data_IF_801442994730
#
_entry.id   IF_801442994730
#
_cell.length_a   1.000
_cell.length_b   1.000
_cell.length_c   1.000
_cell.angle_alpha   90.00
_cell.angle_beta   90.00
_cell.angle_gamma   90.00
#
_symmetry.space_group_name_H-M   'P 1'
#
loop_
_entity.id
_entity.type
_entity.pdbx_description
1 polymer ?
#
# COMPACT_ATOMS: atom_id res chain seq x y z
N UNK A 1 -19.43 -19.89 6.55
CA UNK A 1 -18.27 -20.60 6.42
C UNK A 1 -18.80 -20.87 4.68
N UNK A 2 -17.99 -21.10 3.95
CA UNK A 2 -18.77 -21.64 2.86
C UNK A 2 -17.82 -23.00 2.69
N UNK A 3 -19.03 -23.84 2.52
CA UNK A 3 -18.48 -25.43 1.96
C UNK A 3 -17.75 -25.43 0.77
N UNK A 4 -16.87 -25.99 0.59
CA UNK A 4 -15.88 -26.69 -0.57
C UNK A 4 -16.29 -28.16 -0.32
N UNK A 5 -17.47 -27.83 -1.91
CA UNK A 5 -17.88 -29.37 -2.48
C UNK A 5 -16.99 -29.56 -3.21
N UNK A 6 -15.69 -30.25 -3.53
CA UNK A 6 -15.20 -31.39 -4.87
C UNK A 6 -16.30 -31.90 -5.32
N UNK A 7 -16.10 -31.72 -6.38
CA UNK A 7 -16.98 -32.35 -7.49
C UNK A 7 -16.30 -32.70 -8.79
N UNK A 8 -16.20 -33.85 -8.75
CA UNK A 8 -15.54 -34.59 -10.00
C UNK A 8 -16.47 -34.61 -10.95
N UNK A 9 -16.25 -33.76 -12.24
CA UNK A 9 -17.49 -33.96 -13.28
C UNK A 9 -16.20 -34.58 -14.57
N UNK A 10 -17.50 -35.16 -15.21
CA UNK A 10 -17.15 -35.39 -16.92
C UNK A 10 -17.08 -34.07 -17.74
N UNK A 11 -16.39 -34.29 -18.89
CA UNK A 11 -16.69 -33.21 -20.25
C UNK A 11 -18.09 -32.77 -20.02
N UNK A 12 -17.90 -31.50 -20.44
CA UNK A 12 -19.35 -30.46 -20.31
C UNK A 12 -19.35 -29.35 -20.19
N UNK A 13 -20.38 -28.43 -20.10
CA UNK A 13 -20.60 -27.12 -19.52
C UNK A 13 -20.71 -27.11 -17.96
N UNK A 14 -20.53 -26.73 -17.14
CA UNK A 14 -20.54 -26.55 -15.97
C UNK A 14 -21.11 -25.21 -15.46
N UNK A 15 -22.04 -24.80 -14.40
CA UNK A 15 -22.62 -24.21 -14.01
C UNK A 15 -21.94 -24.18 -12.49
N UNK A 16 -21.41 -22.57 -12.06
CA UNK A 16 -21.48 -22.40 -10.56
C UNK A 16 -22.22 -21.27 -10.39
N UNK A 17 -22.61 -21.87 -9.50
CA UNK A 17 -23.81 -21.39 -8.54
C UNK A 17 -23.46 -20.92 -6.65
N UNK A 18 -23.30 -19.64 -6.95
CA UNK A 18 -22.79 -18.83 -5.05
C UNK A 18 -24.22 -18.55 -4.43
N UNK A 19 -24.25 -19.01 -3.71
CA UNK A 19 -25.55 -17.89 -2.85
C UNK A 19 -24.76 -17.67 -1.54
N UNK A 20 -24.61 -16.48 -0.73
CA UNK A 20 -23.88 -15.90 -0.20
C UNK A 20 -25.22 -15.90 1.24
N UNK A 21 -25.02 -16.07 2.46
CA UNK A 21 -25.88 -16.02 3.44
C UNK A 21 -25.66 -14.91 4.27
N UNK A 22 -26.37 -13.95 4.90
CA UNK A 22 -25.87 -13.41 5.79
C UNK A 22 -26.35 -13.78 7.42
N UNK A 23 -24.85 -13.61 8.29
CA UNK A 23 -25.19 -14.08 9.47
C UNK A 23 -26.51 -13.65 10.59
N UNK A 24 -26.94 -12.34 10.02
CA UNK A 24 -27.94 -11.49 10.69
C UNK A 24 -28.83 -11.01 9.47
N UNK A 25 -30.31 -10.29 9.95
CA UNK A 25 -30.51 -9.55 8.93
C UNK A 25 -29.87 -8.25 8.94
N UNK A 26 -28.85 -7.62 10.12
CA UNK A 26 -28.89 -6.55 10.41
C UNK A 26 -26.84 -6.71 10.00
N UNK A 27 -26.48 -7.56 8.86
CA UNK A 27 -25.15 -7.34 9.12
C UNK A 27 -25.04 -6.12 7.79
N UNK A 28 -24.18 -5.36 8.04
CA UNK A 28 -24.37 -4.70 6.66
C UNK A 28 -22.82 -5.08 5.97
N UNK A 29 -22.34 -6.12 6.38
CA UNK A 29 -21.10 -6.83 5.19
C UNK A 29 -21.57 -7.90 4.52
N UNK A 30 -21.46 -7.69 3.47
CA UNK A 30 -21.86 -8.23 2.35
C UNK A 30 -20.57 -8.29 1.22
N UNK A 31 -19.93 -9.27 1.10
CA UNK A 31 -18.73 -9.26 0.14
C UNK A 31 -18.44 -10.98 0.11
N UNK A 32 -18.98 -10.82 -1.64
CA UNK A 32 -18.39 -12.74 -2.08
C UNK A 32 -17.40 -12.37 -3.03
N UNK A 33 -16.12 -13.26 -2.54
CA UNK A 33 -14.82 -13.72 -3.69
C UNK A 33 -15.10 -14.86 -4.52
N UNK A 34 -14.93 -14.92 -5.56
CA UNK A 34 -15.34 -16.04 -6.17
C UNK A 34 -14.02 -16.71 -6.70
N UNK A 35 -13.38 -17.91 -5.98
CA UNK A 35 -12.42 -18.32 -6.96
C UNK A 35 -12.61 -19.83 -7.66
N UNK A 36 -12.44 -20.09 -9.05
CA UNK A 36 -12.14 -21.29 -9.65
C UNK A 36 -11.18 -22.21 -10.02
N UNK A 37 -10.26 -22.92 -9.35
CA UNK A 37 -9.52 -23.70 -9.67
C UNK A 37 -9.49 -25.18 -9.87
N UNK A 38 -8.78 -25.02 -11.08
CA UNK A 38 -8.54 -26.61 -11.42
C UNK A 38 -7.77 -27.64 -11.00
N UNK A 39 -7.48 -28.67 -10.70
CA UNK A 39 -6.52 -29.67 -10.32
C UNK A 39 -6.21 -30.21 -11.53
N UNK A 40 -5.25 -30.48 -12.02
CA UNK A 40 -4.88 -31.53 -13.43
C UNK A 40 -3.71 -32.46 -12.61
N UNK A 41 -3.99 -33.52 -12.52
CA UNK A 41 -3.33 -35.12 -12.49
C UNK A 41 -2.58 -35.21 -13.24
N UNK A 42 -2.03 -34.76 -14.04
CA UNK A 42 -0.89 -35.01 -14.81
C UNK A 42 0.63 -34.20 -15.15
N UNK A 43 1.61 -34.75 -15.30
CA UNK A 43 3.03 -34.03 -16.02
C UNK A 43 3.42 -32.89 -16.77
N UNK A 44 1.86 -32.67 -17.32
CA UNK A 44 2.24 -31.51 -18.23
C UNK A 44 1.88 -30.53 -18.16
N UNK A 45 2.59 -29.46 -19.12
CA UNK A 45 2.54 -28.12 -18.35
C UNK A 45 1.19 -27.69 -19.01
N UNK A 46 -0.05 -27.43 -18.51
CA UNK A 46 -1.29 -26.16 -19.22
C UNK A 46 -1.41 -25.34 -18.99
N UNK A 47 -0.28 -24.29 -18.95
CA UNK A 47 -0.15 -23.01 -19.16
C UNK A 47 -0.19 -22.29 -21.08
N UNK A 48 -1.29 -21.96 -21.14
CA UNK A 48 -1.49 -20.84 -22.19
C UNK A 48 -0.58 -20.02 -22.48
N UNK A 49 -0.29 -19.55 -22.92
CA UNK A 49 0.59 -18.69 -23.35
C UNK A 49 -0.56 -16.98 -23.05
N UNK A 50 0.29 -16.23 -22.46
CA UNK A 50 -0.53 -14.73 -22.00
C UNK A 50 -1.12 -14.14 -22.47
N UNK A 51 -2.29 -13.89 -22.85
CA UNK A 51 -3.07 -13.32 -23.57
C UNK A 51 -2.62 -12.32 -24.30
N UNK A 52 -3.10 -11.59 -25.33
CA UNK A 52 -2.42 -10.37 -25.89
C UNK A 52 -3.16 -8.96 -25.00
N UNK A 53 -4.27 -9.11 -24.26
CA UNK A 53 -5.08 -8.20 -23.56
C UNK A 53 -4.64 -8.07 -22.56
N UNK A 54 -3.47 -8.91 -22.09
CA UNK A 54 -2.99 -9.22 -20.00
C UNK A 54 -1.60 -8.36 -20.33
N UNK A 55 -1.45 -7.36 -20.43
CA UNK A 55 0.31 -6.66 -19.51
C UNK A 55 0.35 -6.77 -18.47
N UNK A 56 1.64 -7.39 -18.38
CA UNK A 56 2.68 -7.64 -17.33
C UNK A 56 2.54 -6.24 -16.48
N UNK A 57 2.12 -6.11 -14.80
CA UNK A 57 2.47 -4.90 -14.24
C UNK A 57 3.94 -4.58 -14.50
N UNK A 58 3.98 -3.15 -15.34
CA UNK A 58 4.89 -2.46 -15.56
C UNK A 58 6.10 -1.90 -14.47
N UNK A 59 7.14 -2.06 -14.18
CA UNK A 59 8.17 -1.39 -13.14
C UNK A 59 7.37 -0.29 -13.48
N UNK A 60 7.05 0.70 -12.46
CA UNK A 60 6.61 2.02 -12.50
C UNK A 60 8.01 2.36 -12.28
N UNK A 61 8.20 2.98 -13.77
CA UNK A 61 9.30 4.26 -13.91
C UNK A 61 9.48 5.39 -14.07
N UNK A 62 7.99 5.55 -13.59
CA UNK A 62 7.59 6.87 -13.72
C UNK A 62 5.93 6.88 -13.36
N UNK A 63 5.41 8.36 -12.25
CA UNK A 63 4.51 8.82 -11.77
C UNK A 63 4.06 10.00 -11.88
N UNK A 64 2.93 10.26 -11.52
CA UNK A 64 2.81 11.79 -11.26
C UNK A 64 2.87 11.88 -9.34
N UNK A 65 2.27 11.06 -9.18
CA UNK A 65 2.90 10.75 -7.53
C UNK A 65 4.27 10.93 -7.22
N UNK A 66 4.36 11.78 -6.04
CA UNK A 66 5.82 12.14 -5.03
C UNK A 66 6.12 10.52 -5.13
N UNK A 67 7.26 9.95 -5.16
CA UNK A 67 8.51 9.22 -5.35
C UNK A 67 9.03 9.40 -3.93
N UNK A 68 8.65 8.25 -2.70
CA UNK A 68 9.61 8.37 -1.76
C UNK A 68 10.01 7.29 -2.04
N UNK A 69 12.11 7.48 -1.84
CA UNK A 69 12.80 6.54 -2.09
C UNK A 69 13.72 6.23 -0.53
N UNK A 70 13.42 5.08 0.13
CA UNK A 70 14.13 4.81 1.05
C UNK A 70 15.10 3.37 1.10
N UNK A 71 16.08 4.30 1.64
CA UNK A 71 17.82 3.63 1.83
C UNK A 71 17.69 2.83 3.61
N UNK A 72 17.99 1.88 3.83
CA UNK A 72 18.18 1.38 4.51
C UNK A 72 19.93 0.50 5.25
N UNK A 73 20.50 0.82 3.84
CA UNK A 73 21.57 -0.41 3.83
C UNK A 73 21.72 -1.70 4.04
N UNK A 74 20.92 -2.19 3.31
CA UNK A 74 20.14 -3.61 3.89
C UNK A 74 19.73 -3.86 5.46
N UNK A 75 19.88 -2.81 6.00
CA UNK A 75 19.32 -3.27 7.50
C UNK A 75 17.42 -3.47 7.30
N UNK A 76 17.19 -4.47 7.90
CA UNK A 76 15.78 -4.85 8.68
C UNK A 76 15.20 -3.72 9.26
N UNK A 77 13.79 -3.25 8.99
CA UNK A 77 13.21 -2.14 9.72
C UNK A 77 12.91 -2.79 10.89
N UNK A 78 12.90 -2.78 12.32
CA UNK A 78 12.74 -3.01 13.35
C UNK A 78 11.22 -2.34 14.01
N UNK A 79 10.92 -3.04 15.05
CA UNK A 79 9.65 -2.53 15.66
C UNK A 79 9.99 -1.54 16.02
N UNK A 80 10.69 -1.47 17.46
CA UNK A 80 11.72 -0.87 17.72
C UNK A 80 13.00 -0.98 18.34
N UNK A 81 14.17 -0.31 18.47
CA UNK A 81 14.12 1.29 17.67
C UNK A 81 14.31 2.18 16.99
N UNK A 82 13.76 2.71 16.16
CA UNK A 82 13.94 3.88 15.37
C UNK A 82 15.85 3.22 14.94
N UNK A 83 16.05 2.92 13.45
CA UNK A 83 16.97 2.36 12.58
C UNK A 83 17.47 3.83 11.91
N UNK A 84 18.11 4.41 11.85
CA UNK A 84 18.88 5.17 10.95
C UNK A 84 18.61 5.38 9.20
N UNK A 85 18.31 5.59 8.38
CA UNK A 85 18.42 5.29 7.12
C UNK A 85 18.41 6.50 6.24
N UNK A 86 18.53 7.00 4.71
CA UNK A 86 18.12 7.72 4.32
C UNK A 86 16.98 8.09 3.03
N UNK A 87 16.58 9.31 2.78
CA UNK A 87 14.97 9.06 2.64
C UNK A 87 15.08 9.98 1.72
N UNK A 88 14.96 9.47 -0.02
CA UNK A 88 14.93 11.10 -1.14
C UNK A 88 13.07 11.36 -1.20
N UNK A 89 13.02 12.52 -1.46
CA UNK A 89 11.61 12.78 -2.00
C UNK A 89 11.81 13.57 -3.21
N UNK A 90 11.36 12.73 -4.20
CA UNK A 90 10.96 13.44 -5.80
C UNK A 90 9.42 13.59 -6.07
N UNK A 91 9.36 14.97 -6.13
CA UNK A 91 7.89 15.61 -6.47
C UNK A 91 8.34 16.65 -7.28
N UNK A 92 7.47 16.66 -8.53
CA UNK A 92 6.92 17.81 -9.81
C UNK A 92 5.53 17.88 -9.63
N UNK A 93 4.63 18.90 -9.34
CA UNK A 93 3.27 18.66 -9.53
C UNK A 93 3.15 19.26 -10.97
N UNK A 94 2.03 18.27 -11.43
CA UNK A 94 1.78 18.48 -12.98
C UNK A 94 2.81 17.66 -14.10
N UNK A 95 3.45 17.00 -13.36
CA UNK A 95 4.93 16.29 -14.58
C UNK A 95 5.16 14.94 -14.04
N UNK A 96 5.50 14.07 -14.63
CA UNK A 96 5.90 12.76 -14.48
C UNK A 96 6.80 12.81 -13.17
N UNK A 97 7.25 11.87 -12.25
CA UNK A 97 8.54 12.12 -11.37
C UNK A 97 9.23 10.31 -11.78
N UNK A 98 10.31 10.07 -12.12
CA UNK A 98 11.10 9.35 -12.01
C UNK A 98 11.72 9.10 -11.21
N UNK A 99 12.38 7.29 -10.82
CA UNK A 99 13.55 6.93 -9.91
C UNK A 99 15.17 7.85 -10.61
N UNK A 100 14.89 8.03 -11.76
CA UNK A 100 16.41 8.56 -12.34
C UNK A 100 16.38 10.31 -12.26
N UNK A 101 15.32 10.71 -11.43
CA UNK A 101 15.01 12.21 -11.56
C UNK A 101 15.98 12.49 -9.65
N UNK A 102 16.78 13.69 -10.03
CA UNK A 102 16.83 14.10 -8.28
C UNK A 102 16.37 14.83 -7.59
N UNK A 103 15.93 13.99 -6.06
CA UNK A 103 15.44 14.75 -5.11
C UNK A 103 15.37 15.72 -5.29
N UNK A 104 14.06 16.61 -4.74
CA UNK A 104 13.77 18.15 -5.08
C UNK A 104 12.98 18.18 -4.09
N UNK A 105 12.39 17.71 -2.87
CA UNK A 105 11.78 17.99 -2.07
C UNK A 105 12.46 17.79 -0.74
N UNK A 106 13.00 16.78 -0.48
CA UNK A 106 13.62 15.76 0.63
C UNK A 106 14.98 15.03 0.00
N UNK A 107 16.16 15.34 1.00
CA UNK A 107 17.06 14.78 0.87
C UNK A 107 18.03 13.97 2.05
N UNK A 108 17.94 13.61 3.06
CA UNK A 108 17.98 13.36 3.96
C UNK A 108 17.88 12.39 4.89
N UNK A 109 18.97 12.34 5.96
CA UNK A 109 18.87 11.51 7.15
C UNK A 109 16.97 11.53 7.60
N UNK A 110 16.74 9.88 8.20
CA UNK A 110 15.22 9.59 8.78
C UNK A 110 15.96 8.49 9.98
N UNK A 111 14.97 8.76 10.88
CA UNK A 111 14.97 7.40 11.71
C UNK A 111 13.74 7.09 11.31
N UNK A 112 13.87 5.24 11.30
CA UNK A 112 12.43 4.79 10.59
C UNK A 112 12.55 3.64 11.54
N UNK A 113 10.84 3.14 12.03
CA UNK A 113 10.51 1.85 12.65
C UNK A 113 9.48 1.34 11.79
N UNK A 114 8.92 0.39 12.08
CA UNK A 114 7.59 -0.27 12.14
C UNK A 114 6.37 -0.04 13.00
N UNK A 115 5.08 0.21 12.43
CA UNK A 115 4.54 0.65 13.65
C UNK A 115 2.96 -0.04 13.29
N UNK A 116 2.26 -0.09 13.90
CA UNK A 116 0.94 -0.82 14.38
C UNK A 116 0.63 -2.21 14.77
N UNK A 117 -0.56 -2.22 15.26
CA UNK A 117 -1.16 -3.65 15.90
C UNK A 117 -1.04 -4.88 14.68
N UNK A 118 -2.57 -4.63 14.18
CA UNK A 118 -2.87 -5.87 13.61
C UNK A 118 -2.26 -5.44 12.18
N UNK A 119 -1.91 -4.31 11.82
CA UNK A 119 -1.33 -3.59 10.70
C UNK A 119 -0.06 -4.12 10.50
N UNK A 120 1.40 -4.30 11.48
CA UNK A 120 2.44 -4.67 11.62
C UNK A 120 2.53 -5.99 10.42
N UNK A 121 1.69 -7.06 10.64
CA UNK A 121 1.76 -8.04 9.74
C UNK A 121 1.54 -8.03 8.31
N UNK A 122 0.60 -6.94 8.10
CA UNK A 122 0.34 -6.39 6.11
C UNK A 122 1.87 -6.94 5.59
N UNK A 123 1.11 -7.37 4.38
CA UNK A 123 2.31 -7.52 3.06
C UNK A 123 2.48 -5.89 3.00
N UNK A 124 2.15 -4.77 2.51
CA UNK A 124 1.99 -3.35 2.94
C UNK A 124 2.49 -2.87 4.14
N UNK A 125 3.51 -2.43 4.55
CA UNK A 125 3.33 -2.30 6.01
C UNK A 125 3.44 -1.34 6.61
N UNK A 126 2.99 -0.29 7.50
CA UNK A 126 2.97 0.92 8.25
C UNK A 126 4.27 1.34 8.77
N UNK A 127 5.20 2.49 8.44
CA UNK A 127 6.19 3.03 9.24
C UNK A 127 6.27 4.54 10.09
N UNK A 128 6.82 4.03 11.39
CA UNK A 128 6.85 5.63 11.98
C UNK A 128 8.23 5.98 11.26
N UNK A 129 7.90 7.51 10.88
CA UNK A 129 9.52 8.30 9.96
C UNK A 129 9.91 9.75 11.48
N UNK A 130 10.86 9.76 11.34
CA UNK A 130 11.50 10.62 11.71
C UNK A 130 12.82 11.71 11.05
N UNK A 131 12.27 12.77 10.69
CA UNK A 131 13.19 13.72 9.78
C UNK A 131 14.34 13.66 11.26
N UNK A 132 15.77 13.38 10.31
CA UNK A 132 16.95 13.83 11.21
C UNK A 132 17.62 14.90 10.58
N UNK A 133 18.49 15.65 11.36
CA UNK A 133 19.72 16.33 10.76
C UNK A 133 21.28 15.35 10.82
N UNK A 134 21.90 16.05 10.42
CA UNK A 134 23.39 14.95 10.33
C UNK A 134 24.13 14.58 11.24
N UNK A 135 23.78 15.40 12.36
CA UNK A 135 24.13 15.12 13.98
C UNK A 135 22.93 13.83 14.66
N UNK A 136 22.38 13.20 13.74
CA UNK A 136 21.28 12.36 14.31
C UNK A 136 19.66 13.14 15.29
N UNK A 137 20.26 14.17 15.12
CA UNK A 137 18.91 15.14 16.14
C UNK A 137 17.66 15.28 14.92
N UNK A 138 16.75 15.65 15.65
CA UNK A 138 15.19 15.88 15.25
C UNK A 138 15.32 16.94 13.79
N UNK A 139 14.62 17.09 13.08
CA UNK A 139 14.88 17.99 12.19
C UNK A 139 13.37 18.62 11.89
N UNK A 140 12.76 19.86 11.74
CA UNK A 140 11.51 19.97 11.15
C UNK A 140 11.63 20.46 9.97
N UNK A 141 11.03 19.85 9.08
CA UNK A 141 10.86 20.26 7.65
C UNK A 141 9.39 20.33 7.19
N UNK A 142 9.13 20.70 6.10
CA UNK A 142 7.89 20.59 5.62
C UNK A 142 7.83 19.50 3.92
N UNK A 143 7.40 18.45 4.34
CA UNK A 143 7.70 17.71 3.41
C UNK A 143 5.91 17.92 2.19
N UNK A 144 6.52 17.95 1.24
CA UNK A 144 5.06 17.74 0.13
C UNK A 144 4.10 19.21 0.40
N UNK A 145 4.21 20.05 0.34
CA UNK A 145 3.35 21.72 1.59
C UNK A 145 2.69 21.15 2.26
N UNK A 146 3.10 20.12 3.14
CA UNK A 146 2.26 19.98 4.67
C UNK A 146 3.00 20.98 5.83
N UNK A 147 2.25 21.09 6.80
CA UNK A 147 3.16 21.73 7.79
C UNK A 147 4.53 21.16 8.46
N UNK A 148 5.75 22.29 8.94
CA UNK A 148 7.11 21.55 9.32
C UNK A 148 6.74 20.76 10.59
N UNK A 149 7.27 19.45 10.52
CA UNK A 149 7.04 18.54 11.57
C UNK A 149 8.29 17.92 11.33
N UNK A 150 8.86 16.98 12.07
CA UNK A 150 9.96 15.56 11.74
C UNK A 150 8.88 14.63 12.40
N UNK A 151 8.13 14.44 12.88
CA UNK A 151 7.56 13.25 13.03
C UNK A 151 6.72 12.84 12.05
N UNK A 152 7.00 11.68 11.20
CA UNK A 152 5.55 11.62 9.79
C UNK A 152 5.18 9.84 9.99
N UNK A 153 4.35 9.44 9.62
CA UNK A 153 3.73 8.33 9.55
C UNK A 153 3.52 8.00 7.60
N UNK A 154 3.66 6.57 7.28
CA UNK A 154 3.65 6.37 5.86
C UNK A 154 2.68 5.13 6.46
N UNK A 155 1.34 5.60 6.17
CA UNK A 155 0.10 4.56 6.30
C UNK A 155 -0.21 3.65 5.20
N UNK A 156 0.14 2.22 5.47
CA UNK A 156 -0.41 1.36 5.09
C UNK A 156 -2.13 1.09 4.47
N UNK A 157 -2.33 1.23 3.45
CA UNK A 157 -3.37 1.03 3.10
C UNK A 157 -4.05 -0.69 2.39
N UNK A 158 -3.44 -1.21 2.85
CA UNK A 158 -3.64 -2.36 2.18
C UNK A 158 -5.20 -2.69 2.56
N UNK A 159 -6.07 -2.83 3.32
CA UNK A 159 -7.04 -2.79 3.56
C UNK A 159 -7.96 -1.92 2.33
N UNK A 160 -7.52 -0.87 2.43
CA UNK A 160 -8.59 -0.21 1.67
C UNK A 160 -7.88 -0.18 0.62
N UNK A 161 -8.69 -0.97 -0.80
CA UNK A 161 -8.20 -0.75 -1.98
C UNK A 161 -8.70 0.10 -2.64
N UNK A 162 -9.28 1.15 -1.84
CA UNK A 162 -9.50 2.57 -2.94
C UNK A 162 -8.83 3.34 -2.46
N UNK A 163 -7.63 3.17 -0.96
CA UNK A 163 -6.78 4.59 -1.18
C UNK A 163 -7.09 5.76 -0.37
N UNK A 164 -8.63 5.61 -0.74
CA UNK A 164 -9.15 7.30 -0.39
C UNK A 164 -10.17 7.26 0.86
N UNK A 165 -9.93 6.55 1.52
CA UNK A 165 -11.40 6.47 2.67
C UNK A 165 -10.49 7.06 3.94
N UNK A 166 -9.17 7.33 4.26
CA UNK A 166 -8.53 7.83 5.10
C UNK A 166 -8.21 9.33 5.02
N UNK A 167 -7.69 9.67 3.76
CA UNK A 167 -7.60 11.06 3.27
C UNK A 167 -9.22 11.71 2.98
N UNK A 168 -9.67 10.83 2.47
CA UNK A 168 -11.39 11.63 2.46
C UNK A 168 -12.15 12.13 4.04
N UNK A 169 -11.74 11.08 4.91
CA UNK A 169 -12.52 11.45 6.25
C UNK A 169 -11.21 12.49 6.92
N UNK A 170 -10.31 12.49 6.98
CA UNK A 170 -9.31 13.52 7.19
C UNK A 170 -9.65 15.08 6.71
N UNK A 171 -10.12 15.47 5.41
CA UNK A 171 -10.11 16.32 4.97
C UNK A 171 -11.55 16.87 5.26
N UNK A 172 -12.43 16.02 5.36
CA UNK A 172 -13.95 16.35 5.65
C UNK A 172 -13.94 16.86 6.82
N UNK A 173 -13.55 16.59 7.93
CA UNK A 173 -13.39 16.53 9.42
C UNK A 173 -12.71 18.00 9.32
N UNK A 174 -11.52 18.53 8.61
CA UNK A 174 -11.07 19.60 7.98
C UNK A 174 -11.96 21.08 7.69
N UNK A 175 -12.78 20.23 6.82
CA UNK A 175 -13.75 21.26 6.23
C UNK A 175 -14.97 21.80 7.50
N UNK A 176 -14.96 20.78 8.10
CA UNK A 176 -15.87 20.85 9.13
C UNK A 176 -15.34 22.14 10.20
N UNK A 177 -14.45 22.51 9.87
CA UNK A 177 -13.22 23.32 11.28
C UNK A 177 -12.47 22.66 11.86
N UNK A 178 -12.48 21.39 12.10
CA UNK A 178 -11.90 20.63 13.23
C UNK A 178 -10.07 20.56 12.61
N UNK A 179 -9.54 20.07 12.97
CA UNK A 179 -8.14 19.76 13.71
C UNK A 179 -7.93 18.32 13.26
N UNK A 180 -7.58 18.16 11.84
CA UNK A 180 -7.47 16.38 11.29
C UNK A 180 -5.75 16.59 10.91
N UNK A 181 -5.16 15.58 10.92
CA UNK A 181 -3.55 15.23 9.74
C UNK A 181 -3.93 15.54 8.54
N UNK A 182 -2.69 16.33 8.19
CA UNK A 182 -2.53 16.14 6.43
C UNK A 182 -2.65 14.94 6.41
N UNK A 183 -2.72 14.87 4.86
CA UNK A 183 -2.17 13.30 4.08
C UNK A 183 -2.02 13.36 2.71
N UNK A 184 -0.94 12.84 2.09
CA UNK A 184 -0.86 12.97 0.51
C UNK A 184 -0.36 11.26 0.21
N UNK A 185 -1.22 10.88 -1.53
CA UNK A 185 -0.78 9.79 -1.56
C UNK A 185 0.75 9.96 -2.10
N UNK A 186 1.96 8.95 -2.44
CA UNK A 186 3.01 8.67 -2.77
C UNK A 186 2.97 7.31 -2.88
N UNK A 187 4.17 7.41 -3.79
CA UNK A 187 4.82 5.75 -4.20
C UNK A 187 6.05 5.56 -3.37
N UNK A 188 6.08 4.32 -2.53
CA UNK A 188 7.21 4.28 -1.94
C UNK A 188 8.15 2.89 -2.13
#
# INVERSE_FOLDING_TARGET
RLAVQEVTHGAGTKLLAIQVHLSSANSSDMSSNAWLSFGIKNKNTYFRSTPTWFYAPETVFSTNLPLILIDTEGQTIPDEPKINARMKIIYREGEQNSLTDSANVYDGWIGIERRGSSSYNYPQRPYALETRNDTMGNLNVSLLGMPKENDWVLLSNYNDKSFVRNILAHELFRRMGHYAPRMRLAEV
#
